data_IF_061716221159
#
_entry.id   IF_061716221159
#
_cell.length_a   1.000
_cell.length_b   1.000
_cell.length_c   1.000
_cell.angle_alpha   90.00
_cell.angle_beta   90.00
_cell.angle_gamma   90.00
#
_symmetry.space_group_name_H-M   'P 1'
#
loop_
_entity.id
_entity.type
_entity.pdbx_description
1 polymer ?
#
# COMPACT_ATOMS: atom_id res chain seq x y z
N UNK A 1 -24.21 -19.63 -9.92
CA UNK A 1 -23.92 -20.96 -10.32
C UNK A 1 -24.65 -20.88 -11.83
N UNK A 2 -25.03 -20.06 -12.47
CA UNK A 2 -25.84 -20.40 -13.95
C UNK A 2 -24.71 -19.28 -15.03
N UNK A 3 -23.39 -19.69 -15.27
CA UNK A 3 -22.85 -19.24 -15.65
C UNK A 3 -21.71 -19.97 -16.83
N UNK A 4 -21.91 -20.97 -16.82
CA UNK A 4 -21.34 -22.45 -17.17
C UNK A 4 -21.81 -23.28 -17.23
N UNK A 5 -22.23 -23.53 -18.60
CA UNK A 5 -23.15 -24.33 -19.42
C UNK A 5 -21.59 -24.86 -20.41
N UNK A 6 -21.05 -25.85 -20.61
CA UNK A 6 -19.50 -26.25 -21.39
C UNK A 6 -20.26 -26.40 -22.72
N UNK A 7 -21.33 -26.48 -23.59
CA UNK A 7 -22.17 -26.95 -24.70
C UNK A 7 -22.46 -25.86 -25.38
N UNK A 8 -22.30 -24.57 -25.77
CA UNK A 8 -21.93 -24.01 -26.68
C UNK A 8 -20.34 -23.92 -27.19
N UNK A 9 -19.79 -24.40 -28.33
CA UNK A 9 -18.56 -24.30 -29.24
C UNK A 9 -18.84 -22.49 -29.60
N UNK A 10 -17.78 -21.75 -28.23
CA UNK A 10 -17.66 -19.98 -29.05
C UNK A 10 -17.02 -19.98 -30.10
N UNK A 11 -17.03 -20.42 -31.47
CA UNK A 11 -16.27 -20.05 -32.55
C UNK A 11 -16.63 -18.67 -33.09
N UNK A 12 -15.75 -17.34 -32.17
CA UNK A 12 -16.06 -16.33 -32.65
C UNK A 12 -16.84 -15.30 -32.62
N UNK A 13 -16.99 -14.90 -31.30
CA UNK A 13 -18.31 -13.87 -30.91
C UNK A 13 -17.60 -12.76 -32.18
N UNK A 14 -18.83 -12.15 -32.56
CA UNK A 14 -18.35 -10.36 -33.29
C UNK A 14 -18.17 -9.54 -32.55
N UNK A 15 -16.90 -8.60 -32.73
CA UNK A 15 -17.00 -7.28 -31.83
C UNK A 15 -17.74 -6.87 -31.12
N UNK A 16 -19.41 -6.52 -31.38
CA UNK A 16 -20.25 -5.95 -30.85
C UNK A 16 -20.39 -6.88 -29.82
N UNK A 17 -20.49 -8.14 -29.92
CA UNK A 17 -21.01 -9.31 -28.90
C UNK A 17 -19.80 -9.00 -27.88
N UNK A 18 -18.92 -9.16 -27.84
CA UNK A 18 -17.88 -9.28 -26.95
C UNK A 18 -18.05 -7.64 -26.25
N UNK A 19 -17.92 -6.20 -26.90
CA UNK A 19 -18.30 -4.89 -26.06
C UNK A 19 -19.59 -5.18 -24.72
N UNK A 20 -20.24 -5.91 -25.66
CA UNK A 20 -21.67 -6.09 -24.92
C UNK A 20 -21.16 -7.00 -23.13
N UNK A 21 -20.51 -8.22 -23.49
CA UNK A 21 -19.95 -9.24 -22.26
C UNK A 21 -19.11 -8.45 -21.50
N UNK A 22 -18.62 -7.67 -22.11
CA UNK A 22 -17.28 -6.44 -20.97
C UNK A 22 -18.41 -5.57 -20.39
N UNK A 23 -19.09 -4.76 -20.99
CA UNK A 23 -20.22 -3.67 -20.61
C UNK A 23 -20.76 -4.78 -19.64
N UNK A 24 -21.26 -5.85 -19.54
CA UNK A 24 -22.50 -6.48 -18.85
C UNK A 24 -21.76 -6.51 -17.32
N UNK A 25 -20.10 -7.43 -17.51
CA UNK A 25 -19.50 -7.87 -16.59
C UNK A 25 -19.08 -6.56 -15.86
N UNK A 26 -18.62 -5.34 -16.35
CA UNK A 26 -18.19 -4.05 -15.37
C UNK A 26 -19.10 -3.45 -14.48
N UNK A 27 -20.35 -3.59 -15.39
CA UNK A 27 -21.53 -2.81 -14.74
C UNK A 27 -21.90 -3.71 -13.65
N UNK A 28 -21.77 -5.38 -13.79
CA UNK A 28 -22.35 -6.12 -12.13
C UNK A 28 -21.28 -6.12 -11.47
N UNK A 29 -19.83 -5.89 -11.87
CA UNK A 29 -18.74 -5.68 -10.60
C UNK A 29 -19.05 -4.73 -10.09
N UNK A 30 -19.02 -2.98 -11.10
CA UNK A 30 -19.21 -1.68 -10.08
C UNK A 30 -20.51 -2.08 -9.24
N UNK A 31 -21.98 -2.81 -9.33
CA UNK A 31 -22.61 -3.12 -8.52
C UNK A 31 -22.37 -3.48 -6.99
N UNK A 32 -21.72 -4.54 -6.98
CA UNK A 32 -21.02 -5.41 -6.27
C UNK A 32 -20.07 -4.48 -5.58
N UNK A 33 -19.10 -3.68 -5.84
CA UNK A 33 -18.05 -2.96 -5.36
C UNK A 33 -18.83 -1.78 -4.67
N UNK A 34 -20.22 -1.45 -5.38
CA UNK A 34 -20.71 -0.64 -3.89
C UNK A 34 -21.37 -1.33 -3.04
N UNK A 35 -21.85 -2.08 -2.99
CA UNK A 35 -22.21 -3.07 -1.87
C UNK A 35 -21.15 -3.47 -1.17
N UNK A 36 -20.47 -3.58 -1.50
CA UNK A 36 -19.35 -4.52 -0.15
C UNK A 36 -19.06 -2.37 0.28
N UNK A 37 -18.33 -1.67 -0.20
CA UNK A 37 -18.01 -0.49 0.16
C UNK A 37 -19.52 -0.02 1.19
N UNK A 38 -20.47 0.08 0.45
CA UNK A 38 -21.76 0.13 1.70
C UNK A 38 -21.58 -0.80 3.31
N UNK A 39 -21.49 -1.77 2.89
CA UNK A 39 -21.59 -2.96 4.07
C UNK A 39 -20.35 -2.03 5.01
N UNK A 40 -18.65 -2.32 3.98
CA UNK A 40 -17.61 -1.66 5.22
C UNK A 40 -17.82 -0.38 5.91
N UNK A 41 -18.70 0.59 5.02
CA UNK A 41 -18.83 2.12 6.14
C UNK A 41 -19.81 2.09 6.66
N UNK A 42 -21.00 0.71 6.76
CA UNK A 42 -21.88 0.54 7.48
C UNK A 42 -21.52 -0.04 9.51
N UNK A 43 -20.50 -0.84 8.87
CA UNK A 43 -19.68 -1.50 9.80
C UNK A 43 -18.88 -0.83 10.78
N UNK A 44 -18.19 0.13 10.12
CA UNK A 44 -16.88 1.13 10.85
C UNK A 44 -18.26 2.03 11.42
N UNK A 45 -19.12 2.40 11.01
CA UNK A 45 -19.94 3.52 11.41
C UNK A 45 -20.48 3.18 12.90
N UNK A 46 -21.27 1.86 12.44
CA UNK A 46 -21.72 1.05 13.88
C UNK A 46 -20.57 0.64 14.75
N UNK A 47 -19.12 0.58 14.57
CA UNK A 47 -18.45 0.91 15.52
C UNK A 47 -17.99 1.62 16.07
N UNK A 48 -17.91 2.97 15.32
CA UNK A 48 -17.93 4.20 15.88
C UNK A 48 -18.68 4.82 16.85
N UNK A 49 -19.85 4.56 16.32
CA UNK A 49 -21.40 5.40 17.71
C UNK A 49 -21.91 4.27 18.64
N UNK A 50 -21.48 3.08 18.49
CA UNK A 50 -22.08 2.09 19.85
C UNK A 50 -20.97 1.27 20.78
N UNK A 51 -19.65 1.91 20.39
CA UNK A 51 -18.37 0.67 21.41
C UNK A 51 -17.59 2.14 21.44
N UNK A 52 -17.12 1.91 23.47
CA UNK A 52 -16.04 2.79 23.75
C UNK A 52 -15.06 2.81 23.16
N UNK A 53 -14.23 3.86 22.98
CA UNK A 53 -12.93 4.14 22.48
C UNK A 53 -12.07 2.90 23.31
N UNK A 54 -11.97 2.48 24.92
CA UNK A 54 -11.25 1.52 24.85
C UNK A 54 -11.30 0.19 24.76
N UNK A 55 -12.76 -0.11 24.21
CA UNK A 55 -13.17 -1.39 23.26
C UNK A 55 -12.29 -1.10 22.17
N UNK A 56 -12.86 -0.14 20.92
CA UNK A 56 -12.38 -0.07 19.75
C UNK A 56 -10.32 -0.61 19.99
N UNK A 57 -9.95 0.08 21.22
CA UNK A 57 -8.23 -0.13 21.17
C UNK A 57 -7.99 -1.63 21.61
N UNK A 58 -9.17 -2.30 22.48
CA UNK A 58 -8.89 -3.51 22.81
C UNK A 58 -8.82 -4.79 21.46
N UNK A 59 -9.75 -4.22 20.17
CA UNK A 59 -9.64 -5.11 19.38
C UNK A 59 -8.55 -4.34 18.16
N UNK A 60 -8.11 -3.66 18.83
CA UNK A 60 -6.90 -3.02 17.89
C UNK A 60 -7.20 -2.25 16.48
N UNK A 61 -8.25 -1.72 16.70
CA UNK A 61 -8.69 -0.48 15.28
C UNK A 61 -8.71 0.69 15.75
N UNK A 62 -8.13 1.22 16.95
CA UNK A 62 -7.56 2.54 17.35
C UNK A 62 -6.29 2.65 18.82
N UNK A 63 -6.08 3.32 19.11
CA UNK A 63 -4.91 3.79 19.60
C UNK A 63 -5.07 5.14 20.59
N UNK A 64 -5.23 4.93 21.60
CA UNK A 64 -5.35 5.91 22.53
C UNK A 64 -3.98 6.56 23.18
N UNK A 65 -3.61 7.67 23.47
CA UNK A 65 -2.83 8.05 24.31
C UNK A 65 -0.81 8.24 23.71
N UNK A 66 -1.14 8.45 22.37
CA UNK A 66 0.04 8.78 21.64
C UNK A 66 0.33 9.89 21.64
N UNK A 67 1.78 10.01 21.57
CA UNK A 67 3.11 11.30 21.58
C UNK A 67 3.45 11.40 20.41
N UNK A 68 3.67 12.58 19.97
CA UNK A 68 4.20 12.89 18.72
C UNK A 68 5.68 12.64 18.85
N UNK A 69 6.65 11.52 18.52
CA UNK A 69 8.11 11.56 18.90
C UNK A 69 8.70 11.62 17.90
N UNK A 70 9.08 12.12 16.47
CA UNK A 70 9.31 13.38 15.25
C UNK A 70 8.50 13.11 14.17
N UNK A 71 9.12 14.10 13.41
CA UNK A 71 8.14 14.81 12.23
C UNK A 71 9.22 14.99 11.47
N UNK A 72 8.50 14.43 10.18
CA UNK A 72 9.92 14.78 8.91
C UNK A 72 9.55 14.43 7.46
N UNK A 73 10.20 15.13 7.03
CA UNK A 73 9.52 15.43 4.90
C UNK A 73 9.92 14.12 4.56
N UNK A 74 8.97 12.96 4.10
CA UNK A 74 8.93 11.45 3.23
C UNK A 74 9.31 12.22 2.04
N UNK A 75 8.94 11.11 1.33
CA UNK A 75 9.06 11.33 -0.47
C UNK A 75 7.55 11.58 -1.00
N UNK A 76 7.85 12.79 -1.96
CA UNK A 76 6.82 13.49 -2.45
C UNK A 76 5.68 14.47 -1.85
N UNK A 77 6.90 14.86 -0.78
CA UNK A 77 6.48 16.04 -0.34
C UNK A 77 5.63 15.55 1.05
N UNK A 78 5.05 14.47 1.39
CA UNK A 78 4.29 14.15 2.77
C UNK A 78 4.64 14.48 3.55
N UNK A 79 4.27 14.45 4.83
CA UNK A 79 4.98 14.79 5.79
C UNK A 79 4.79 13.29 7.02
N UNK A 80 5.72 12.90 7.22
CA UNK A 80 5.67 11.43 7.95
C UNK A 80 5.78 11.97 9.61
N UNK A 81 4.98 11.48 10.11
CA UNK A 81 4.69 12.01 11.79
C UNK A 81 4.90 10.19 12.53
N UNK A 82 5.99 10.04 13.24
CA UNK A 82 5.91 9.15 14.14
C UNK A 82 5.66 9.51 15.36
N UNK A 83 4.33 8.51 16.21
CA UNK A 83 3.60 8.52 16.91
C UNK A 83 4.12 7.12 18.30
N UNK A 84 4.36 7.48 19.22
CA UNK A 84 4.60 6.67 20.28
C UNK A 84 3.45 6.65 21.27
N UNK A 85 3.66 5.39 22.56
CA UNK A 85 2.67 5.79 23.60
C UNK A 85 3.46 6.39 24.14
N UNK A 86 2.32 7.26 25.41
CA UNK A 86 2.57 8.02 26.33
C UNK A 86 3.28 7.39 27.34
N UNK A 87 4.53 7.73 27.62
CA UNK A 87 5.81 6.96 28.50
C UNK A 87 5.25 6.51 29.83
N UNK A 88 5.12 5.10 29.83
CA UNK A 88 5.19 4.37 31.08
C UNK A 88 6.53 3.29 30.86
N UNK A 89 7.63 3.93 30.94
CA UNK A 89 8.95 3.05 30.82
C UNK A 89 9.55 2.86 29.59
N UNK A 90 11.18 2.33 29.95
CA UNK A 90 12.21 2.21 28.44
C UNK A 90 11.09 1.03 27.56
N UNK A 91 10.30 0.26 27.80
CA UNK A 91 10.03 -1.13 26.80
C UNK A 91 8.42 -0.91 27.14
N UNK A 92 7.81 0.68 26.73
CA UNK A 92 6.34 1.06 26.32
C UNK A 92 6.18 0.41 24.92
N UNK A 93 5.78 -1.06 24.76
CA UNK A 93 4.92 -1.11 23.47
C UNK A 93 4.12 -0.79 22.78
N UNK A 94 3.46 -0.45 21.92
CA UNK A 94 1.82 -0.51 21.18
C UNK A 94 0.83 -1.44 21.87
N UNK A 95 -0.38 -0.94 22.33
CA UNK A 95 -1.01 -2.39 22.59
C UNK A 95 -1.06 -2.97 21.34
N UNK A 96 -1.76 -4.57 21.55
CA UNK A 96 -1.69 -5.61 20.35
C UNK A 96 -3.27 -4.79 19.20
N UNK A 97 -2.32 -4.79 18.42
CA UNK A 97 -3.32 -3.83 16.92
C UNK A 97 -3.04 -4.33 15.48
N UNK A 98 -4.32 -4.01 14.57
CA UNK A 98 -4.46 -4.68 13.51
C UNK A 98 -3.65 -3.51 12.21
N UNK A 99 -3.21 -2.54 12.50
CA UNK A 99 -2.30 -2.02 11.69
C UNK A 99 -1.27 -2.01 11.02
N UNK A 100 -1.39 -2.21 9.68
CA UNK A 100 -0.41 -2.20 8.75
C UNK A 100 0.11 -1.29 8.35
N UNK A 101 1.34 -1.14 7.34
CA UNK A 101 1.26 -0.48 6.10
C UNK A 101 0.40 -0.21 4.84
N UNK A 102 0.18 0.76 4.56
CA UNK A 102 -1.14 1.12 3.47
C UNK A 102 -2.41 1.02 4.42
N UNK A 103 -2.53 1.06 5.47
CA UNK A 103 -3.67 1.38 5.94
C UNK A 103 -4.13 2.92 6.16
N UNK A 104 -5.35 2.93 5.87
CA UNK A 104 -5.84 4.62 6.30
C UNK A 104 -6.15 4.81 7.74
N UNK A 105 -5.84 6.05 8.07
CA UNK A 105 -6.23 6.13 9.63
C UNK A 105 -6.48 7.78 9.71
N UNK A 106 -7.26 8.43 10.70
CA UNK A 106 -7.63 9.31 11.04
C UNK A 106 -6.67 9.86 12.31
N UNK A 107 -6.07 10.90 12.26
CA UNK A 107 -5.22 11.39 13.32
C UNK A 107 -6.03 12.43 14.42
N UNK A 108 -6.34 12.39 15.71
CA UNK A 108 -7.20 13.09 16.40
C UNK A 108 -6.99 13.46 17.56
N UNK A 109 -7.05 14.58 18.14
CA UNK A 109 -6.70 15.07 19.97
C UNK A 109 -7.70 14.01 20.60
N UNK A 110 -6.49 14.31 21.64
CA UNK A 110 -7.20 13.22 22.76
C UNK A 110 -7.85 14.12 23.81
N UNK A 111 -8.04 15.33 23.83
CA UNK A 111 -8.53 16.23 24.60
C UNK A 111 -9.75 17.38 23.75
N UNK A 112 -9.62 17.25 22.60
CA UNK A 112 -10.91 18.19 21.64
C UNK A 112 -12.06 17.25 21.78
N UNK A 113 -13.01 18.32 20.94
CA UNK A 113 -13.87 17.62 20.31
C UNK A 113 -13.70 16.77 19.27
N UNK A 114 -14.06 15.58 19.14
CA UNK A 114 -14.22 14.60 17.98
C UNK A 114 -13.75 14.68 16.78
N UNK A 115 -13.34 16.04 16.46
CA UNK A 115 -12.77 16.41 14.93
C UNK A 115 -11.74 15.86 14.54
N UNK A 116 -11.85 15.50 13.36
CA UNK A 116 -10.42 14.89 12.59
C UNK A 116 -9.46 15.83 12.57
N UNK A 117 -7.99 15.81 13.04
CA UNK A 117 -7.09 16.47 12.48
C UNK A 117 -6.53 16.21 10.97
N UNK A 118 -6.49 15.39 10.87
CA UNK A 118 -5.84 14.55 9.20
C UNK A 118 -6.46 13.55 8.88
N UNK A 119 -6.38 13.11 8.20
CA UNK A 119 -6.17 11.62 7.68
C UNK A 119 -4.25 11.60 6.98
N UNK A 120 -4.29 10.01 7.09
CA UNK A 120 -3.03 9.56 6.85
C UNK A 120 -2.91 8.18 6.14
N UNK A 121 -1.90 7.46 6.04
CA UNK A 121 -1.69 6.31 5.40
C UNK A 121 -0.54 5.48 6.40
N UNK A 122 -0.88 4.83 7.07
CA UNK A 122 0.23 4.09 7.83
C UNK A 122 1.56 3.56 6.85
N UNK A 123 2.21 4.25 7.23
CA UNK A 123 3.74 3.91 6.51
C UNK A 123 4.75 3.00 6.52
N UNK A 124 4.66 2.75 8.22
CA UNK A 124 5.41 1.41 8.94
C UNK A 124 4.83 1.83 10.37
N UNK A 125 4.77 0.47 11.11
CA UNK A 125 4.53 -0.09 11.97
C UNK A 125 5.60 -0.94 12.93
N UNK A 126 5.87 -0.43 13.73
CA UNK A 126 7.17 -1.43 14.99
C UNK A 126 6.52 -1.21 16.48
N UNK A 127 7.14 -2.03 17.37
CA UNK A 127 6.82 -2.65 18.63
C UNK A 127 6.19 -1.42 19.35
N UNK A 128 6.87 -0.12 19.49
CA UNK A 128 6.81 0.90 20.24
C UNK A 128 6.28 2.13 19.37
N UNK A 129 6.18 1.72 17.99
CA UNK A 129 6.01 2.94 17.13
C UNK A 129 5.06 2.89 15.54
N UNK A 130 4.35 4.16 15.49
CA UNK A 130 3.15 4.16 14.41
C UNK A 130 4.21 5.08 13.46
N UNK A 131 4.26 4.94 12.12
CA UNK A 131 4.86 6.13 11.47
C UNK A 131 3.50 6.51 10.17
N UNK A 132 2.63 7.50 10.54
CA UNK A 132 1.85 8.02 9.38
C UNK A 132 2.61 8.65 8.26
N UNK A 133 2.33 8.92 6.92
CA UNK A 133 2.55 9.69 6.10
C UNK A 133 0.86 10.71 6.17
N UNK A 134 0.74 11.72 6.52
CA UNK A 134 0.03 12.43 6.48
C UNK A 134 -0.69 13.29 5.04
N UNK A 135 -1.63 13.10 4.56
CA UNK A 135 -2.05 13.84 3.25
C UNK A 135 -2.05 15.32 4.00
N UNK A 136 -1.85 16.07 2.75
CA UNK A 136 -1.79 17.47 3.66
C UNK A 136 -3.02 18.13 3.60
N UNK A 137 -3.94 18.25 4.50
CA UNK A 137 -4.75 19.15 4.47
C UNK A 137 -4.48 20.80 3.72
N UNK A 138 -5.58 20.98 3.06
CA UNK A 138 -5.79 22.14 2.11
C UNK A 138 -6.12 23.58 3.34
N UNK A 139 -5.47 23.80 4.03
CA UNK A 139 -5.53 25.08 4.03
C UNK A 139 -4.74 25.22 5.61
N UNK A 140 -3.98 24.54 6.42
CA UNK A 140 -3.11 24.97 7.31
C UNK A 140 -2.38 23.64 7.54
N UNK A 141 -0.87 24.30 7.66
CA UNK A 141 0.08 23.03 8.47
C UNK A 141 -0.40 22.80 9.59
N UNK A 142 0.02 21.60 9.58
CA UNK A 142 -0.74 20.55 10.89
C UNK A 142 0.27 21.00 11.92
N UNK A 143 0.50 21.98 12.79
CA UNK A 143 1.63 21.95 13.92
C UNK A 143 0.88 21.21 15.29
N UNK A 144 1.39 19.74 14.85
CA UNK A 144 1.37 18.32 16.17
C UNK A 144 2.05 18.91 16.86
N UNK A 145 1.95 19.57 18.33
CA UNK A 145 2.68 19.71 19.15
C UNK A 145 2.92 18.25 20.22
N UNK A 146 4.09 18.53 20.23
CA UNK A 146 5.19 17.30 20.99
C UNK A 146 4.09 16.71 22.24
N UNK A 147 3.73 17.75 22.96
CA UNK A 147 3.47 17.91 24.25
C UNK A 147 1.30 17.42 24.67
N UNK A 148 1.08 17.27 23.18
CA UNK A 148 -0.24 16.66 23.34
C UNK A 148 -0.65 15.40 22.95
N UNK A 149 -1.77 15.05 23.57
CA UNK A 149 -1.76 13.76 23.36
C UNK A 149 -3.13 13.09 22.10
N UNK A 150 -2.66 12.22 21.03
CA UNK A 150 -3.29 11.86 20.03
C UNK A 150 -4.28 10.58 20.27
N UNK A 151 -4.94 10.41 19.22
CA UNK A 151 -5.72 8.94 18.82
C UNK A 151 -5.75 8.92 17.68
N UNK A 152 -4.99 7.25 17.29
CA UNK A 152 -5.27 7.38 15.46
C UNK A 152 -6.20 6.08 15.70
N UNK A 153 -7.28 6.06 14.65
CA UNK A 153 -8.58 5.29 14.34
C UNK A 153 -8.31 4.97 13.08
N UNK A 154 -8.37 3.74 12.70
CA UNK A 154 -8.21 3.00 11.32
C UNK A 154 -9.53 3.65 10.57
N UNK A 155 -9.77 3.91 9.49
CA UNK A 155 -10.81 4.55 8.24
C UNK A 155 -10.70 3.37 7.23
N UNK A 156 -12.08 3.82 6.92
CA UNK A 156 -12.47 2.54 5.78
C UNK A 156 -11.85 3.28 4.62
N UNK A 157 -10.95 2.15 3.56
CA UNK A 157 -9.89 2.44 2.79
C UNK A 157 -10.40 2.79 1.38
N UNK A 158 -11.02 4.26 0.95
CA UNK A 158 -11.41 4.42 0.03
C UNK A 158 -10.56 4.87 -1.62
N UNK A 159 -9.48 4.63 -1.05
CA UNK A 159 -8.62 4.56 -2.36
C UNK A 159 -8.66 3.06 -3.25
N UNK A 160 -8.58 1.72 -2.01
CA UNK A 160 -8.57 0.81 -2.76
C UNK A 160 -9.63 0.58 -3.68
N UNK A 161 -11.29 1.01 -3.20
CA UNK A 161 -12.58 0.86 -4.33
C UNK A 161 -12.38 2.13 -5.30
N UNK A 162 -11.75 3.01 -5.16
CA UNK A 162 -11.19 4.29 -6.04
C UNK A 162 -10.62 3.50 -7.42
N UNK A 163 -9.47 2.58 -6.95
CA UNK A 163 -8.64 2.62 -7.91
C UNK A 163 -9.14 0.91 -8.21
N UNK A 164 -10.03 0.23 -8.63
CA UNK A 164 -10.67 -0.73 -8.81
C UNK A 164 -11.75 -0.46 -9.68
N UNK A 165 -12.73 0.32 -9.32
CA UNK A 165 -13.60 1.35 -10.00
C UNK A 165 -12.70 1.92 -11.58
N UNK A 166 -11.90 2.69 -11.48
CA UNK A 166 -10.48 2.90 -12.63
C UNK A 166 -10.43 1.93 -13.22
N UNK A 167 -10.18 0.69 -12.81
CA UNK A 167 -9.66 -0.77 -13.56
C UNK A 167 -11.25 -0.98 -14.36
N UNK A 168 -12.30 -0.69 -13.83
CA UNK A 168 -13.22 -1.63 -14.59
C UNK A 168 -13.41 -0.35 -15.52
N UNK A 169 -13.44 0.83 -14.63
CA UNK A 169 -13.61 2.01 -16.03
C UNK A 169 -13.16 2.02 -17.32
N UNK A 170 -11.50 1.33 -16.94
CA UNK A 170 -10.78 1.52 -18.44
C UNK A 170 -10.82 -0.05 -18.97
N UNK A 171 -11.03 -0.87 -18.31
CA UNK A 171 -12.01 -1.97 -19.07
C UNK A 171 -12.51 -1.71 -19.92
N UNK A 172 -13.50 -1.75 -19.41
CA UNK A 172 -15.08 -0.77 -20.45
C UNK A 172 -14.75 -0.27 -21.57
N UNK A 173 -13.50 0.98 -21.43
CA UNK A 173 -13.69 1.71 -22.57
C UNK A 173 -12.02 0.69 -23.24
N UNK A 174 -11.27 -0.19 -22.94
CA UNK A 174 -10.52 -1.05 -23.16
C UNK A 174 -10.99 -1.04 -24.98
N UNK A 175 -10.11 -0.37 -25.72
CA UNK A 175 -10.04 -0.48 -27.15
C UNK A 175 -8.80 -1.68 -27.54
N UNK A 176 -8.39 -1.36 -28.79
CA UNK A 176 -7.53 -3.04 -28.92
C UNK A 176 -6.25 -2.28 -28.57
N UNK A 177 -5.92 -3.11 -28.16
CA UNK A 177 -4.37 -3.27 -27.80
C UNK A 177 -3.53 -5.03 -27.09
N UNK A 178 -2.39 -4.82 -26.34
CA UNK A 178 -1.93 -5.57 -26.17
C UNK A 178 -2.50 -7.07 -25.19
N UNK A 179 -3.03 -6.39 -24.50
CA UNK A 179 -4.28 -6.97 -23.77
C UNK A 179 -5.65 -7.73 -24.02
N UNK A 180 -6.02 -7.33 -25.48
CA UNK A 180 -7.21 -8.09 -26.30
C UNK A 180 -7.32 -9.26 -25.88
N UNK A 181 -6.35 -10.04 -26.58
CA UNK A 181 -6.41 -11.81 -26.52
C UNK A 181 -6.28 -12.43 -25.27
N UNK A 182 -6.07 -11.62 -24.53
CA UNK A 182 -6.36 -12.01 -22.57
C UNK A 182 -7.71 -11.73 -22.25
N UNK A 183 -8.26 -10.90 -22.70
CA UNK A 183 -9.55 -10.07 -21.98
C UNK A 183 -10.50 -11.14 -23.06
N UNK A 184 -10.43 -11.10 -24.66
CA UNK A 184 -10.89 -12.73 -24.95
C UNK A 184 -11.36 -13.88 -24.22
N UNK A 185 -9.89 -13.88 -23.80
CA UNK A 185 -10.32 -15.46 -23.08
C UNK A 185 -10.50 -15.74 -21.91
N UNK A 186 -10.14 -14.23 -20.87
CA UNK A 186 -10.52 -14.26 -19.53
C UNK A 186 -12.67 -14.42 -19.57
N UNK A 187 -12.97 -13.71 -20.40
CA UNK A 187 -14.44 -13.59 -20.72
C UNK A 187 -14.87 -14.57 -21.48
N UNK A 188 -14.17 -15.47 -21.92
CA UNK A 188 -14.67 -16.90 -22.48
C UNK A 188 -15.26 -16.51 -23.47
N UNK A 189 -14.73 -15.35 -24.97
CA UNK A 189 -15.12 -15.39 -26.11
C UNK A 189 -14.21 -15.54 -27.12
N UNK A 190 -13.17 -15.94 -26.53
CA UNK A 190 -11.76 -17.12 -27.27
C UNK A 190 -11.58 -18.28 -26.32
N UNK A 191 -11.21 -19.23 -26.94
CA UNK A 191 -10.63 -19.99 -26.40
C UNK A 191 -9.09 -19.61 -26.35
N UNK A 192 -8.03 -20.67 -25.81
CA UNK A 192 -6.96 -19.62 -24.72
C UNK A 192 -5.98 -20.30 -26.62
N UNK A 193 -4.56 -19.88 -26.87
CA UNK A 193 -4.26 -20.23 -28.62
C UNK A 193 -3.59 -21.02 -28.22
N UNK A 194 -2.98 -22.21 -28.63
CA UNK A 194 -2.44 -23.49 -28.91
C UNK A 194 -0.92 -22.90 -28.18
N UNK A 195 0.07 -23.58 -27.10
CA UNK A 195 0.95 -23.54 -26.80
C UNK A 195 2.11 -23.24 -27.88
N UNK A 196 3.19 -22.73 -27.37
CA UNK A 196 4.35 -22.25 -28.37
C UNK A 196 5.39 -23.23 -28.02
N UNK A 197 6.34 -23.15 -29.01
CA UNK A 197 7.32 -24.46 -28.59
C UNK A 197 8.51 -23.77 -27.40
N UNK A 198 8.25 -24.85 -25.97
CA UNK A 198 8.96 -23.98 -25.52
C UNK A 198 10.80 -24.83 -25.79
N UNK A 199 11.51 -23.31 -25.37
CA UNK A 199 12.95 -23.84 -25.34
C UNK A 199 13.52 -24.65 -24.63
N UNK A 200 14.38 -25.37 -24.50
CA UNK A 200 15.29 -26.11 -23.44
C UNK A 200 15.43 -25.24 -21.98
N UNK A 201 15.11 -25.55 -21.03
CA UNK A 201 15.32 -24.80 -20.28
C UNK A 201 16.55 -25.53 -19.13
N UNK A 202 17.20 -24.11 -18.82
CA UNK A 202 17.93 -24.98 -17.53
C UNK A 202 17.76 -24.04 -16.50
N UNK A 203 17.18 -25.13 -15.44
CA UNK A 203 16.12 -24.56 -14.53
C UNK A 203 16.99 -24.27 -12.92
N UNK A 204 17.38 -23.07 -13.01
CA UNK A 204 18.20 -22.07 -11.82
C UNK A 204 17.71 -23.35 -10.57
N UNK A 205 16.35 -23.97 -9.92
CA UNK A 205 16.20 -24.55 -8.93
C UNK A 205 16.18 -26.06 -9.49
N UNK A 206 17.77 -26.80 -9.11
CA UNK A 206 17.83 -28.13 -9.19
C UNK A 206 17.24 -28.98 -8.72
N UNK A 207 16.72 -28.39 -7.16
CA UNK A 207 15.68 -29.55 -6.39
C UNK A 207 14.23 -29.41 -6.90
N UNK A 208 13.45 -28.67 -7.68
CA UNK A 208 12.16 -29.20 -8.48
C UNK A 208 11.80 -30.43 -8.41
N UNK A 209 10.63 -30.61 -8.55
CA UNK A 209 9.72 -31.90 -8.73
C UNK A 209 9.85 -31.50 -10.36
N UNK A 210 9.06 -33.29 -10.82
CA UNK A 210 8.77 -33.20 -12.14
C UNK A 210 7.35 -32.67 -11.92
N UNK A 211 6.50 -32.43 -10.98
CA UNK A 211 5.07 -31.57 -11.58
C UNK A 211 5.16 -30.02 -11.48
N UNK A 212 6.63 -29.54 -10.79
CA UNK A 212 7.04 -28.16 -10.51
C UNK A 212 7.88 -27.64 -12.06
N UNK A 213 8.79 -28.64 -12.55
CA UNK A 213 9.28 -28.48 -13.44
C UNK A 213 8.31 -28.44 -14.98
N UNK A 214 7.43 -29.08 -15.14
CA UNK A 214 6.07 -29.15 -15.79
C UNK A 214 5.01 -27.87 -16.04
N UNK A 215 4.81 -27.69 -14.89
CA UNK A 215 4.04 -25.77 -14.04
C UNK A 215 5.05 -24.91 -14.94
N UNK A 216 6.44 -25.11 -14.79
CA UNK A 216 7.11 -24.11 -15.47
C UNK A 216 6.97 -23.99 -16.78
N UNK A 217 7.62 -25.49 -17.52
CA UNK A 217 7.47 -25.52 -18.71
C UNK A 217 5.95 -24.80 -19.33
N UNK A 218 4.70 -25.47 -18.86
CA UNK A 218 3.80 -24.95 -19.46
C UNK A 218 3.23 -23.50 -19.43
N UNK A 219 3.71 -23.24 -18.30
CA UNK A 219 3.40 -21.36 -18.03
C UNK A 219 3.90 -21.17 -18.84
N UNK A 220 5.59 -21.15 -19.18
CA UNK A 220 6.30 -20.34 -20.33
C UNK A 220 6.20 -20.63 -22.24
N UNK A 221 5.01 -21.56 -21.92
CA UNK A 221 4.19 -22.04 -23.13
C UNK A 221 2.96 -21.31 -23.96
N UNK A 222 2.57 -20.70 -22.63
CA UNK A 222 1.10 -20.03 -22.93
C UNK A 222 1.47 -19.00 -23.32
N UNK A 223 0.45 -18.01 -24.21
CA UNK A 223 0.44 -16.62 -24.62
C UNK A 223 -0.08 -16.17 -23.75
N UNK A 224 -1.62 -16.20 -23.58
CA UNK A 224 -2.56 -15.39 -22.86
C UNK A 224 -2.72 -15.47 -21.56
N UNK A 225 -2.83 -16.81 -20.99
CA UNK A 225 -3.12 -17.30 -19.60
C UNK A 225 -2.61 -18.88 -19.49
N UNK A 226 -1.82 -19.00 -17.92
CA UNK A 226 -1.29 -19.49 -17.21
C UNK A 226 -2.03 -19.96 -16.35
N UNK A 227 -2.57 -21.07 -15.87
CA UNK A 227 -2.90 -20.62 -13.99
C UNK A 227 -2.29 -21.98 -13.65
N UNK A 228 -1.59 -22.53 -12.23
CA UNK A 228 -1.12 -23.24 -11.30
C UNK A 228 -1.91 -22.98 -10.49
N UNK A 229 -2.05 -24.49 -10.51
CA UNK A 229 -2.96 -24.48 -8.80
C UNK A 229 -1.74 -25.52 -7.90
N UNK A 230 -2.04 -24.99 -6.83
CA UNK A 230 -0.53 -25.75 -5.65
C UNK A 230 -1.37 -25.93 -4.08
N UNK A 231 -1.77 -26.83 -3.85
CA UNK A 231 -1.98 -27.53 -2.42
C UNK A 231 -0.81 -26.29 -1.44
N UNK A 232 -2.00 -26.35 -0.45
CA UNK A 232 -0.85 -26.36 1.32
C UNK A 232 0.62 -26.66 1.39
N UNK A 233 1.61 -26.21 0.77
CA UNK A 233 3.12 -26.70 1.06
C UNK A 233 3.65 -27.33 -0.52
N UNK A 234 3.30 -27.48 -1.27
CA UNK A 234 3.49 -28.16 -2.53
C UNK A 234 4.66 -27.02 -2.93
N UNK A 235 5.52 -25.92 -2.64
CA UNK A 235 6.48 -25.16 -3.02
C UNK A 235 6.00 -24.07 -4.17
N UNK A 236 4.49 -23.77 -4.21
CA UNK A 236 4.21 -22.74 -5.55
C UNK A 236 4.90 -21.85 -5.69
N UNK A 237 4.98 -21.01 -4.80
CA UNK A 237 5.93 -19.89 -4.75
C UNK A 237 7.90 -20.08 -5.16
N UNK A 238 8.34 -21.20 -4.62
CA UNK A 238 8.96 -22.12 -5.49
C UNK A 238 8.88 -21.90 -7.05
N UNK A 239 8.21 -22.57 -7.17
CA UNK A 239 7.26 -22.53 -9.00
C UNK A 239 7.56 -21.10 -9.45
N UNK A 240 6.40 -20.15 -8.99
CA UNK A 240 6.64 -18.72 -9.60
C UNK A 240 7.98 -18.20 -9.73
N UNK A 241 8.56 -18.68 -8.54
CA UNK A 241 10.09 -17.67 -8.64
C UNK A 241 10.55 -18.00 -9.73
N UNK A 242 10.72 -19.61 -10.51
CA UNK A 242 11.33 -20.60 -11.11
C UNK A 242 10.58 -19.57 -12.27
N UNK A 243 9.78 -19.81 -12.40
CA UNK A 243 8.82 -19.12 -14.18
C UNK A 243 9.72 -17.69 -14.01
N UNK A 244 9.36 -16.55 -13.22
CA UNK A 244 10.15 -15.77 -13.02
C UNK A 244 11.55 -15.73 -13.54
N UNK A 245 12.39 -15.91 -13.12
CA UNK A 245 13.67 -16.16 -13.61
C UNK A 245 14.17 -16.73 -15.04
N UNK A 246 12.98 -17.63 -15.40
CA UNK A 246 12.99 -18.37 -16.81
C UNK A 246 12.81 -17.23 -17.85
N UNK A 247 11.43 -16.12 -17.42
CA UNK A 247 11.03 -15.22 -18.11
C UNK A 247 11.83 -13.81 -18.30
N UNK A 248 12.43 -13.79 -17.06
CA UNK A 248 13.42 -12.62 -17.24
C UNK A 248 14.73 -13.02 -17.97
N UNK A 249 15.20 -13.99 -17.90
CA UNK A 249 16.71 -15.01 -18.75
C UNK A 249 16.11 -14.77 -20.27
N UNK A 250 14.72 -14.85 -21.13
CA UNK A 250 14.18 -14.65 -22.32
C UNK A 250 14.10 -13.51 -22.61
N UNK A 251 15.19 -12.48 -21.60
CA UNK A 251 14.85 -10.85 -21.75
C UNK A 251 13.07 -10.16 -21.59
N UNK A 252 12.18 -10.74 -21.10
CA UNK A 252 11.00 -10.38 -20.92
C UNK A 252 11.33 -9.43 -19.64
N UNK A 253 10.20 -8.56 -19.63
CA UNK A 253 9.73 -7.57 -18.65
C UNK A 253 8.68 -7.70 -17.53
N UNK A 254 8.40 -8.64 -16.33
CA UNK A 254 7.55 -9.08 -15.99
C UNK A 254 7.25 -8.29 -14.60
N UNK A 255 6.11 -7.87 -14.76
CA UNK A 255 4.81 -7.20 -13.62
C UNK A 255 4.50 -8.48 -12.73
N UNK A 256 4.63 -8.25 -11.76
CA UNK A 256 4.50 -9.65 -10.39
C UNK A 256 3.47 -8.45 -9.60
N UNK A 257 2.46 -9.07 -9.13
CA UNK A 257 1.20 -8.81 -8.11
C UNK A 257 1.04 -9.66 -7.37
N UNK A 258 0.32 -8.93 -5.84
CA UNK A 258 0.08 -9.79 -5.17
C UNK A 258 -0.99 -9.61 -4.80
N UNK A 259 -2.19 -10.00 -3.88
CA UNK A 259 -3.03 -9.34 -3.17
C UNK A 259 -2.54 -8.37 -1.27
N UNK A 260 -1.55 -9.01 -1.16
CA UNK A 260 -0.77 -8.68 0.44
C UNK A 260 0.43 -8.43 -0.06
N UNK A 261 0.92 -6.94 1.04
CA UNK A 261 2.06 -6.26 1.09
C UNK A 261 3.43 -7.82 1.63
N UNK A 262 3.11 -8.87 2.14
CA UNK A 262 3.72 -9.57 2.99
C UNK A 262 4.01 -10.68 1.69
N UNK A 263 2.96 -11.46 0.74
CA UNK A 263 2.95 -11.88 -0.12
C UNK A 263 4.27 -11.58 -1.41
N UNK A 264 3.98 -10.31 -1.50
CA UNK A 264 5.40 -9.75 -2.51
C UNK A 264 6.28 -9.43 -2.04
N UNK A 265 6.53 -8.93 -0.74
CA UNK A 265 7.92 -9.25 0.11
C UNK A 265 8.12 -10.38 0.10
N UNK A 266 7.09 -11.77 0.36
CA UNK A 266 8.45 -13.04 0.01
C UNK A 266 8.70 -13.08 -1.31
N UNK A 267 7.80 -12.89 -2.63
CA UNK A 267 8.67 -13.10 -3.80
C UNK A 267 9.80 -12.21 -4.07
N UNK A 268 9.94 -11.00 -3.25
CA UNK A 268 11.02 -10.14 -3.40
C UNK A 268 12.63 -10.86 -3.09
N UNK A 269 12.03 -11.47 -1.42
CA UNK A 269 12.93 -12.27 -0.44
C UNK A 269 13.71 -13.30 -1.63
N UNK A 270 12.81 -14.12 -2.37
CA UNK A 270 13.10 -15.26 -2.89
C UNK A 270 14.23 -14.76 -3.81
N UNK A 271 13.67 -13.53 -4.92
CA UNK A 271 14.22 -13.20 -5.98
C UNK A 271 15.39 -12.17 -5.85
N UNK A 272 15.54 -11.94 -4.31
CA UNK A 272 16.51 -10.89 -4.51
C UNK A 272 17.76 -12.11 -4.06
N UNK A 273 17.70 -13.31 -4.36
CA UNK A 273 18.87 -14.02 -4.19
C UNK A 273 19.60 -14.27 -5.37
N UNK A 274 18.98 -14.42 -6.26
CA UNK A 274 19.15 -14.00 -7.75
C UNK A 274 19.83 -13.00 -8.03
N UNK A 275 20.83 -12.49 -8.85
CA UNK A 275 21.28 -11.01 -9.62
C UNK A 275 20.49 -10.50 -10.85
N UNK A 276 18.95 -10.49 -10.40
CA UNK A 276 18.16 -9.48 -11.10
C UNK A 276 18.44 -8.06 -10.93
N UNK A 277 17.34 -7.35 -11.35
CA UNK A 277 17.14 -5.95 -11.60
C UNK A 277 15.65 -6.28 -11.21
N UNK A 278 15.41 -5.79 -9.92
CA UNK A 278 13.99 -5.55 -8.89
C UNK A 278 13.57 -4.34 -8.31
N UNK A 279 12.75 -4.22 -8.70
CA UNK A 279 11.99 -3.08 -8.12
C UNK A 279 10.77 -3.03 -7.62
N UNK A 280 10.65 -2.79 -6.24
CA UNK A 280 9.38 -2.84 -5.15
C UNK A 280 8.60 -1.54 -5.20
N UNK A 281 7.66 -1.57 -5.56
CA UNK A 281 6.55 -0.38 -5.84
C UNK A 281 5.66 -1.13 -4.29
N UNK A 282 5.61 0.48 -3.50
CA UNK A 282 4.63 0.42 -2.94
C UNK A 282 5.55 0.17 -1.31
N UNK A 283 4.78 0.18 -0.26
CA UNK A 283 5.19 0.55 1.30
C UNK A 283 5.79 -1.33 1.83
N UNK A 284 6.68 -1.43 1.73
CA UNK A 284 7.29 -3.13 2.63
C UNK A 284 6.07 -3.27 3.77
N UNK A 285 5.89 -4.67 4.15
CA UNK A 285 5.29 -4.83 5.08
C UNK A 285 5.92 -5.48 6.06
N UNK A 286 7.16 -5.86 5.60
CA UNK A 286 8.37 -6.50 6.46
C UNK A 286 9.60 -5.20 6.33
N UNK A 287 10.44 -5.14 7.36
CA UNK A 287 11.34 -4.28 7.51
C UNK A 287 12.93 -5.20 7.15
N UNK A 288 12.85 -6.01 6.13
CA UNK A 288 13.96 -6.84 6.24
C UNK A 288 14.94 -6.22 5.13
N UNK A 289 15.85 -6.08 5.30
CA UNK A 289 17.17 -4.94 4.97
C UNK A 289 16.73 -5.05 3.26
N UNK A 290 16.84 -6.59 2.79
CA UNK A 290 16.99 -7.25 1.44
C UNK A 290 16.15 -6.69 0.58
N UNK A 291 15.08 -6.70 1.20
CA UNK A 291 13.23 -6.15 0.60
C UNK A 291 13.53 -4.38 0.74
N UNK A 292 13.76 -3.67 1.38
CA UNK A 292 13.69 -2.13 1.66
C UNK A 292 14.87 -1.85 0.65
N UNK A 293 15.70 -2.40 0.57
CA UNK A 293 17.03 -1.97 -0.62
C UNK A 293 16.09 -1.76 -2.00
N UNK A 294 15.25 -2.95 -2.55
CA UNK A 294 14.95 -3.11 -3.81
C UNK A 294 13.36 -2.16 -3.61
N UNK A 295 12.88 -1.22 -2.41
CA UNK A 295 11.95 -0.15 -2.50
C UNK A 295 11.92 0.68 -3.29
N UNK A 296 11.35 1.35 -4.28
CA UNK A 296 11.41 2.61 -4.94
C UNK A 296 12.32 3.90 -4.27
N UNK A 297 11.58 3.93 -2.77
CA UNK A 297 12.29 5.04 -2.22
C UNK A 297 13.87 4.59 -1.74
N UNK A 298 14.16 3.07 -1.59
CA UNK A 298 15.94 3.32 -1.28
C UNK A 298 16.54 2.99 -2.54
N UNK A 299 15.79 2.61 -3.10
CA UNK A 299 16.54 2.61 -5.00
C UNK A 299 16.86 4.47 -5.76
N UNK A 300 15.69 5.26 -4.93
CA UNK A 300 15.80 6.70 -5.45
C UNK A 300 17.36 7.51 -4.39
N UNK A 301 17.51 7.03 -3.39
CA UNK A 301 18.01 7.65 -2.28
C UNK A 301 19.42 6.99 -2.60
N UNK A 302 20.02 6.04 -3.39
CA UNK A 302 20.98 5.42 -4.21
C UNK A 302 21.25 5.83 -5.37
N UNK A 303 20.71 6.59 -5.92
CA UNK A 303 20.78 6.85 -7.77
C UNK A 303 21.46 8.35 -7.41
N UNK A 304 22.29 8.31 -9.08
CA UNK A 304 22.89 10.17 -8.81
C UNK A 304 22.65 10.86 -8.44
N UNK A 305 21.08 11.32 -8.76
CA UNK A 305 19.99 12.01 -8.04
C UNK A 305 19.69 12.19 -6.82
N UNK A 306 20.58 10.89 -5.73
CA UNK A 306 20.17 11.03 -4.24
C UNK A 306 20.37 12.79 -3.89
N UNK A 307 21.53 12.91 -4.27
CA UNK A 307 22.05 14.44 -3.55
C UNK A 307 20.80 15.69 -3.58
N UNK A 308 20.37 15.37 -4.80
CA UNK A 308 19.20 16.28 -5.03
C UNK A 308 18.21 16.03 -4.36
N UNK A 309 17.86 14.88 -4.16
CA UNK A 309 16.42 14.74 -3.16
C UNK A 309 16.97 15.00 -1.56
N UNK A 310 18.39 14.76 -1.19
CA UNK A 310 18.58 15.41 0.08
C UNK A 310 18.87 16.43 0.38
N UNK A 311 18.99 17.77 -0.87
CA UNK A 311 19.09 18.59 -0.46
C UNK A 311 17.75 19.44 -0.61
N UNK A 312 16.62 18.82 -1.65
CA UNK A 312 14.95 19.64 -1.55
C UNK A 312 15.00 19.01 -0.24
N UNK A 313 15.40 17.79 0.86
CA UNK A 313 14.84 17.46 1.64
C UNK A 313 15.22 18.31 2.84
N UNK A 314 16.58 18.81 3.06
CA UNK A 314 17.45 19.71 3.84
C UNK A 314 16.64 21.12 3.34
N UNK A 315 16.21 21.47 2.06
CA UNK A 315 15.63 22.97 2.31
C UNK A 315 13.95 22.42 2.69
N UNK A 316 13.70 21.75 2.45
CA UNK A 316 11.78 21.69 2.98
C UNK A 316 11.81 21.36 4.48
N UNK A 317 12.64 20.93 5.39
CA UNK A 317 12.86 20.75 7.06
C UNK A 317 13.51 22.02 7.68
N UNK A 318 14.48 22.69 6.73
CA UNK A 318 14.58 23.95 7.18
C UNK A 318 14.21 24.90 7.21
N UNK A 319 12.95 24.99 6.11
CA UNK A 319 12.07 25.81 5.88
C UNK A 319 10.39 25.65 7.25
N UNK A 320 10.47 24.09 7.58
CA UNK A 320 9.67 24.01 8.62
C UNK A 320 10.12 24.51 9.69
N UNK A 321 11.89 23.92 9.78
CA UNK A 321 11.92 24.43 10.98
C UNK A 321 12.31 25.92 11.73
N UNK A 322 11.92 26.95 10.38
CA UNK A 322 12.14 28.15 10.50
C UNK A 322 10.95 28.68 10.39
N UNK A 323 9.60 27.78 9.92
CA UNK A 323 8.60 28.35 9.83
C UNK A 323 8.27 27.69 11.57
N UNK A 324 7.90 26.89 11.81
CA UNK A 324 7.98 26.92 13.57
C UNK A 324 8.71 28.05 14.03
N UNK A 325 10.01 28.30 14.10
CA UNK A 325 10.61 29.19 15.02
C UNK A 325 10.00 30.12 14.44
N UNK A 326 9.35 30.96 13.12
CA UNK A 326 9.18 32.18 13.23
C UNK A 326 7.65 32.27 14.06
N UNK A 327 6.36 31.38 14.09
CA UNK A 327 5.23 30.68 14.14
C UNK A 327 5.24 31.11 15.81
N UNK A 328 6.31 30.62 16.41
CA UNK A 328 6.71 30.56 17.84
C UNK A 328 6.92 32.37 18.27
N UNK A 329 8.01 32.76 17.66
CA UNK A 329 8.27 34.19 17.39
C UNK A 329 7.27 35.15 17.41
N UNK A 330 6.13 34.86 16.56
CA UNK A 330 5.24 35.43 16.81
C UNK A 330 3.76 35.33 17.49
N UNK A 331 3.60 34.22 18.15
CA UNK A 331 2.76 34.05 19.03
C UNK A 331 3.15 34.59 20.22
N UNK A 332 4.56 34.66 20.74
CA UNK A 332 5.54 35.04 21.74
C UNK A 332 5.47 36.45 21.51
N UNK A 333 5.52 37.27 20.26
CA UNK A 333 5.06 38.88 20.08
C UNK A 333 3.78 39.13 20.09
N UNK A 334 2.43 38.10 20.02
CA UNK A 334 1.27 38.67 20.16
C UNK A 334 0.97 38.59 21.44
N UNK A 335 1.57 37.37 22.44
CA UNK A 335 1.50 37.40 23.49
C UNK A 335 2.01 38.38 24.68
N UNK A 336 3.03 39.20 24.35
CA UNK A 336 3.66 40.60 25.04
C UNK A 336 2.66 41.40 24.67
N UNK A 337 2.15 41.70 23.51
CA UNK A 337 1.32 42.72 23.15
C UNK A 337 -0.38 43.08 23.87
N UNK A 338 -0.97 41.56 24.18
CA UNK A 338 -1.82 41.26 24.66
C UNK A 338 -2.25 40.80 26.02
N UNK A 339 -1.01 40.36 26.90
CA UNK A 339 -0.95 40.40 28.07
C UNK A 339 0.12 40.77 28.66
N UNK A 340 -0.80 42.51 29.17
CA UNK A 340 0.15 43.29 30.12
C UNK A 340 0.39 42.16 31.19
N UNK A 341 1.48 41.79 31.93
CA UNK A 341 2.08 42.63 33.59
C UNK A 341 3.44 41.27 33.13
N UNK A 342 4.60 41.85 33.42
CA UNK A 342 5.76 41.17 34.31
C UNK A 342 6.36 40.15 33.55
N UNK A 343 7.73 40.54 33.21
CA UNK A 343 9.09 39.46 33.44
C UNK A 343 9.09 38.05 34.16
N UNK A 344 8.87 37.11 33.39
CA UNK A 344 9.12 35.86 33.69
C UNK A 344 10.78 35.54 32.68
N UNK A 345 11.84 35.28 33.38
CA UNK A 345 12.95 34.58 33.34
C UNK A 345 12.90 33.31 32.99
N UNK A 346 12.46 33.23 31.59
CA UNK A 346 13.00 31.18 30.91
C UNK A 346 14.65 31.34 30.00
N UNK A 347 15.48 31.41 31.75
CA UNK A 347 16.70 30.63 30.85
C UNK A 347 16.84 29.54 29.76
N UNK A 348 17.30 29.73 28.74
CA UNK A 348 17.46 29.15 27.53
C UNK A 348 18.55 27.89 28.04
N UNK A 349 17.51 26.74 28.09
CA UNK A 349 19.16 25.14 28.11
C UNK A 349 18.97 24.90 26.77
N UNK A 350 20.24 25.11 26.76
CA UNK A 350 20.79 24.55 24.94
C UNK A 350 20.55 23.03 24.31
#
# INVERSE_FOLDING_TARGET
HCLLSPERGFSGLKPAAMAALVEEFVSRQMELLKEEREAEISEARAWQEGISLKELQRRGVCLLKLEVHCQKTGLYGHLLVTLQPQKHGLDTELPSNNFGPGDIVGLYEAAGQNNQICTGIVNRTASNSITIAVDEPQSNLVSLDQDNLYRLMKLANDVTYNRLKRALSTLNHYGSGPASDLIDVLLCSSEPSGASDTKLLKFYNEFLDASQKEAVCFSLAQKELAIIHGPPGTGKTTTVVEIILQAVEQGLKVLCCAPSNIAVDNLVERLSNHKLRILRLGRPARLLESIQHHSLDAVLLRGDNAQIVADIRKDIDQAFVSFVLHFYSHCLKYCRINCGYKSMHYKSIV
#
